data_IF_372923556751
#
_entry.id   IF_372923556751
#
_cell.length_a   1.000
_cell.length_b   1.000
_cell.length_c   1.000
_cell.angle_alpha   90.00
_cell.angle_beta   90.00
_cell.angle_gamma   90.00
#
_symmetry.space_group_name_H-M   'P 1'
#
loop_
_entity.id
_entity.type
_entity.pdbx_description
1 polymer ?
#
# COMPACT_ATOMS: atom_id res chain seq x y z
N UNK A 1 9.30 47.47 -23.66
CA UNK A 1 7.62 46.91 -22.99
C UNK A 1 8.10 45.31 -23.43
N UNK A 2 7.93 44.70 -23.17
CA UNK A 2 7.67 42.75 -23.25
C UNK A 2 8.58 42.45 -24.09
N UNK A 3 9.20 41.21 -23.72
CA UNK A 3 8.39 40.16 -22.81
C UNK A 3 9.88 39.23 -22.67
N UNK A 4 9.86 39.60 -20.86
CA UNK A 4 10.29 37.92 -20.31
C UNK A 4 10.13 36.84 -20.15
N UNK A 5 10.86 36.06 -20.89
CA UNK A 5 10.84 34.97 -21.20
C UNK A 5 10.72 34.11 -19.90
N UNK A 6 8.95 33.74 -19.59
CA UNK A 6 9.15 33.39 -17.72
C UNK A 6 9.54 31.50 -18.85
N UNK A 7 10.66 31.41 -17.73
CA UNK A 7 11.22 29.44 -17.79
C UNK A 7 10.03 29.38 -16.96
N UNK A 8 9.45 28.18 -17.88
CA UNK A 8 8.72 27.38 -16.78
C UNK A 8 9.30 26.06 -16.07
N UNK A 9 9.81 26.79 -14.87
CA UNK A 9 10.14 25.54 -14.03
C UNK A 9 9.43 24.06 -13.62
N UNK A 10 9.43 23.22 -14.62
CA UNK A 10 8.90 22.10 -14.60
C UNK A 10 9.19 21.62 -12.98
N UNK A 11 8.19 21.84 -12.17
CA UNK A 11 8.16 21.71 -10.79
C UNK A 11 8.93 20.21 -10.30
N UNK A 12 9.81 19.86 -9.51
CA UNK A 12 9.65 18.44 -9.49
C UNK A 12 8.70 18.44 -8.40
N UNK A 13 8.12 17.10 -8.64
CA UNK A 13 7.45 16.71 -7.82
C UNK A 13 7.86 15.89 -6.32
N UNK A 14 8.10 16.67 -5.42
CA UNK A 14 8.44 16.02 -4.17
C UNK A 14 8.19 14.39 -3.59
N UNK A 15 9.07 13.79 -3.80
CA UNK A 15 8.94 12.49 -3.44
C UNK A 15 7.86 11.94 -1.99
N UNK A 16 7.59 11.38 -1.98
CA UNK A 16 6.88 10.88 -0.38
C UNK A 16 7.90 11.07 0.79
N UNK A 17 7.78 11.32 2.04
CA UNK A 17 8.86 11.54 3.02
C UNK A 17 9.12 10.20 3.40
N UNK A 18 8.47 8.96 3.17
CA UNK A 18 8.59 7.60 3.06
C UNK A 18 9.27 6.87 2.24
N UNK A 19 9.38 7.23 1.11
CA UNK A 19 10.22 6.58 -0.01
C UNK A 19 11.71 6.38 0.33
N UNK A 20 11.91 5.28 0.30
CA UNK A 20 13.66 5.20 0.62
C UNK A 20 13.57 4.81 2.11
N UNK A 21 12.68 4.60 2.91
CA UNK A 21 12.89 4.58 4.36
C UNK A 21 12.63 3.37 4.46
N UNK A 22 13.72 2.64 5.68
CA UNK A 22 13.76 1.82 6.04
C UNK A 22 11.96 1.09 6.85
N UNK A 23 11.19 1.57 7.71
CA UNK A 23 10.27 1.82 8.18
C UNK A 23 9.04 1.51 7.20
N UNK A 24 9.39 2.00 5.89
CA UNK A 24 8.22 1.87 4.77
C UNK A 24 8.70 0.71 3.87
N UNK A 25 9.08 -0.38 4.22
CA UNK A 25 9.26 -1.70 3.52
C UNK A 25 10.45 -2.72 4.50
N UNK A 26 9.87 -3.63 4.10
CA UNK A 26 10.59 -5.05 4.79
C UNK A 26 10.11 -5.93 3.64
N UNK A 27 11.50 -6.50 3.57
CA UNK A 27 11.14 -8.15 2.74
C UNK A 27 12.01 -9.53 3.42
N UNK A 28 11.32 -9.95 3.79
CA UNK A 28 11.72 -10.95 4.44
C UNK A 28 12.02 -12.44 3.47
N UNK A 29 12.68 -12.34 2.50
CA UNK A 29 13.46 -13.71 1.77
C UNK A 29 13.43 -14.37 2.48
N UNK A 30 14.23 -14.84 4.15
CA UNK A 30 14.10 -16.18 4.65
C UNK A 30 13.37 -16.92 5.22
N UNK A 31 11.57 -16.30 5.17
CA UNK A 31 10.99 -16.81 6.01
C UNK A 31 10.33 -18.11 5.35
N UNK A 32 9.71 -18.81 5.88
CA UNK A 32 9.05 -20.22 5.07
C UNK A 32 7.96 -20.02 4.63
N UNK A 33 7.36 -19.09 4.21
CA UNK A 33 6.05 -18.19 4.32
C UNK A 33 6.54 -17.56 2.96
N UNK A 34 7.75 -17.06 2.38
CA UNK A 34 8.12 -15.95 1.43
C UNK A 34 8.30 -16.75 0.16
N UNK A 35 7.64 -15.83 -1.19
CA UNK A 35 6.58 -15.07 -1.24
C UNK A 35 5.15 -15.59 -0.70
N UNK A 36 4.51 -14.86 0.35
CA UNK A 36 3.24 -15.60 0.58
C UNK A 36 2.04 -15.74 -0.57
N UNK A 37 2.05 -14.20 -1.32
CA UNK A 37 1.54 -14.11 -2.40
C UNK A 37 2.57 -14.08 -4.09
N UNK A 38 2.07 -14.96 -4.74
CA UNK A 38 2.57 -15.19 -6.43
C UNK A 38 3.03 -13.48 -6.81
N UNK A 39 4.25 -13.42 -7.01
CA UNK A 39 4.94 -12.11 -7.58
C UNK A 39 5.92 -12.87 -8.55
N UNK A 40 6.59 -11.91 -9.68
CA UNK A 40 7.69 -12.14 -10.45
C UNK A 40 8.98 -10.90 -10.08
N UNK A 41 8.51 -10.59 -8.96
CA UNK A 41 9.50 -9.49 -8.57
C UNK A 41 10.10 -9.57 -6.74
N UNK A 42 10.52 -10.49 -6.54
CA UNK A 42 10.12 -11.03 -5.15
C UNK A 42 11.09 -9.38 -4.03
N UNK A 43 12.25 -8.99 -4.81
CA UNK A 43 13.06 -7.50 -4.36
C UNK A 43 11.91 -6.44 -4.00
N UNK A 44 10.88 -6.32 -4.78
CA UNK A 44 10.19 -5.14 -4.66
C UNK A 44 8.84 -6.11 -3.54
N UNK A 45 9.00 -7.29 -3.26
CA UNK A 45 7.68 -7.58 -2.26
C UNK A 45 7.77 -7.06 -0.81
N UNK A 46 7.06 -6.78 -0.66
CA UNK A 46 6.69 -6.22 1.24
C UNK A 46 6.14 -6.85 2.31
N UNK A 47 6.93 -7.24 3.13
CA UNK A 47 6.85 -8.18 4.22
C UNK A 47 6.02 -7.42 5.07
N UNK A 48 5.86 -5.86 5.34
CA UNK A 48 5.96 -5.25 6.41
C UNK A 48 4.08 -5.28 7.03
N UNK A 49 3.41 -5.65 6.06
CA UNK A 49 2.10 -6.05 6.11
C UNK A 49 1.55 -7.33 5.60
N UNK A 50 2.41 -8.33 5.95
CA UNK A 50 2.27 -9.91 5.86
C UNK A 50 0.67 -10.06 5.87
N UNK A 51 -0.03 -9.44 6.86
CA UNK A 51 -1.35 -9.44 7.32
C UNK A 51 -2.26 -8.04 6.38
N UNK A 52 -3.09 -8.64 5.62
CA UNK A 52 -3.74 -7.01 5.41
C UNK A 52 -4.57 -6.17 6.29
N UNK A 53 -3.77 -4.88 6.55
CA UNK A 53 -4.62 -3.83 7.61
C UNK A 53 -5.52 -3.36 7.18
N UNK A 54 -6.29 -3.19 5.94
CA UNK A 54 -7.25 -2.64 5.67
C UNK A 54 -8.43 -3.81 5.44
N UNK A 55 -8.64 -5.08 6.44
CA UNK A 55 -9.14 -5.82 6.11
C UNK A 55 -10.93 -5.65 6.47
N UNK A 56 -10.64 -4.74 7.85
CA UNK A 56 -11.92 -4.04 8.02
C UNK A 56 -12.42 -3.13 7.18
N UNK A 57 -11.54 -2.42 6.18
CA UNK A 57 -13.02 -1.70 5.43
C UNK A 57 -13.36 -2.28 4.23
N UNK A 58 -13.68 -3.30 4.23
CA UNK A 58 -14.43 -4.19 3.44
C UNK A 58 -14.09 -4.06 2.29
N UNK A 59 -15.21 -3.46 1.28
CA UNK A 59 -14.93 -3.29 -0.31
C UNK A 59 -14.17 -1.94 -0.38
N UNK A 60 -14.27 -0.78 0.84
CA UNK A 60 -13.27 0.20 0.70
C UNK A 60 -11.97 0.54 0.74
N UNK A 61 -11.31 -1.67 0.73
CA UNK A 61 -10.00 -1.36 0.98
C UNK A 61 -9.59 -0.92 -0.65
N UNK A 62 -9.93 -0.63 -1.62
CA UNK A 62 -9.44 -0.59 -2.93
C UNK A 62 -7.80 -2.09 -3.59
N UNK A 63 -8.33 -2.90 -2.71
CA UNK A 63 -7.81 -4.09 -3.15
C UNK A 63 -7.93 -5.50 -3.94
N UNK A 64 -7.41 -6.22 -4.31
CA UNK A 64 -7.70 -7.79 -4.78
C UNK A 64 -8.51 -8.95 -3.86
N UNK A 65 -9.80 -8.66 -3.67
CA UNK A 65 -10.27 -9.77 -3.04
C UNK A 65 -11.71 -10.18 -3.40
N UNK A 66 -12.32 -11.30 -3.32
CA UNK A 66 -13.05 -11.97 -3.43
C UNK A 66 -14.11 -12.42 -1.57
N UNK A 67 -15.30 -12.39 -1.73
CA UNK A 67 -16.20 -12.95 -0.59
C UNK A 67 -16.40 -14.27 -1.02
N UNK A 68 -15.98 -15.72 -0.19
CA UNK A 68 -16.45 -16.35 -0.20
C UNK A 68 -17.88 -16.97 -0.14
N UNK A 69 -18.48 -17.93 -0.26
CA UNK A 69 -19.90 -18.52 0.26
C UNK A 69 -20.57 -17.76 1.45
N UNK A 70 -19.12 -18.42 2.81
CA UNK A 70 -19.60 -18.07 3.58
C UNK A 70 -19.86 -16.49 4.29
N UNK A 71 -19.11 -15.47 3.19
CA UNK A 71 -19.20 -14.35 3.67
C UNK A 71 -17.97 -13.66 4.08
N UNK A 72 -16.93 -14.44 3.84
CA UNK A 72 -15.17 -14.53 4.40
C UNK A 72 -14.59 -13.42 3.45
N UNK A 73 -13.87 -12.53 3.44
CA UNK A 73 -13.08 -12.39 2.88
C UNK A 73 -11.77 -12.63 2.41
N UNK A 74 -11.51 -13.02 1.36
CA UNK A 74 -10.07 -13.91 0.95
C UNK A 74 -9.52 -13.11 0.33
N UNK A 75 -8.28 -12.78 0.86
CA UNK A 75 -7.33 -11.86 -0.34
C UNK A 75 -5.93 -12.42 -0.21
N UNK A 76 -5.85 -14.00 -0.57
CA UNK A 76 -5.12 -14.67 -1.28
C UNK A 76 -4.46 -14.44 -2.55
N UNK A 77 -5.39 -13.26 -3.02
CA UNK A 77 -5.17 -12.66 -4.79
C UNK A 77 -4.59 -11.53 -5.10
N UNK A 78 -4.56 -11.12 -3.20
CA UNK A 78 -4.69 -9.25 -3.09
C UNK A 78 -2.88 -9.30 -3.08
N UNK A 79 -2.15 -8.28 -3.85
CA UNK A 79 -0.58 -7.84 -3.99
C UNK A 79 -0.70 -6.63 -3.00
N UNK A 80 -2.24 -6.22 -3.13
CA UNK A 80 -1.60 -4.60 -2.11
C UNK A 80 -0.85 -4.13 -0.97
N UNK A 81 -1.14 -5.37 -0.27
CA UNK A 81 -0.01 -4.96 0.83
C UNK A 81 1.48 -5.28 1.12
N UNK A 82 1.70 -6.27 -0.29
CA UNK A 82 2.92 -6.54 -0.60
C UNK A 82 3.87 -5.83 -1.67
N UNK A 83 3.47 -4.32 -2.06
CA UNK A 83 4.29 -3.89 -3.42
C UNK A 83 4.74 -3.00 -2.42
N UNK A 84 6.21 -2.73 -2.73
CA UNK A 84 6.77 -1.62 -1.95
C UNK A 84 6.28 -0.44 -1.83
N UNK A 85 5.69 0.01 -3.31
CA UNK A 85 5.46 1.51 -3.37
C UNK A 85 3.99 1.69 -2.56
N UNK A 86 3.24 0.79 -2.18
CA UNK A 86 1.83 0.79 -1.81
C UNK A 86 1.64 1.29 -0.18
N UNK A 87 3.26 1.32 0.40
CA UNK A 87 2.82 2.27 1.32
C UNK A 87 2.08 3.36 1.91
N UNK A 88 2.77 4.27 0.69
CA UNK A 88 1.39 5.20 1.31
C UNK A 88 0.09 5.35 0.83
N UNK A 89 -0.35 4.18 0.29
CA UNK A 89 -1.74 4.43 0.13
C UNK A 89 -2.17 3.49 1.58
N UNK A 90 -1.16 2.55 2.11
CA UNK A 90 -1.79 1.60 2.87
C UNK A 90 -2.26 2.58 4.11
N UNK A 91 -1.24 3.40 4.64
CA UNK A 91 -0.87 4.20 5.66
C UNK A 91 -2.52 5.46 5.72
N UNK A 92 -2.68 6.02 4.30
CA UNK A 92 -3.63 6.89 4.30
C UNK A 92 -4.73 6.25 4.18
N UNK A 93 -4.65 5.49 3.93
CA UNK A 93 -6.47 4.10 4.62
C UNK A 93 -6.70 4.26 6.05
N UNK A 94 -5.65 4.43 7.28
CA UNK A 94 -5.81 4.19 8.01
C UNK A 94 -6.67 5.27 9.00
N UNK A 95 -6.96 6.69 8.59
CA UNK A 95 -7.99 7.77 8.88
C UNK A 95 -9.32 6.62 8.83
N UNK A 96 -9.48 6.45 7.78
CA UNK A 96 -11.03 5.35 7.50
C UNK A 96 -10.90 4.38 8.51
N UNK A 97 -9.73 3.25 9.01
CA UNK A 97 -10.21 2.55 9.52
C UNK A 97 -10.02 2.96 11.27
N UNK A 98 -9.91 4.22 11.69
CA UNK A 98 -10.07 4.75 12.80
C UNK A 98 -11.47 5.61 13.50
N UNK A 99 -12.17 5.73 11.69
CA UNK A 99 -13.64 6.17 12.09
C UNK A 99 -14.23 5.03 12.34
N UNK A 100 -14.80 3.42 12.23
CA UNK A 100 -14.71 2.96 12.52
C UNK A 100 -14.64 2.32 13.82
N UNK A 101 -14.27 3.05 14.63
CA UNK A 101 -12.80 3.03 16.01
C UNK A 101 -13.96 4.06 16.84
N UNK A 102 -13.91 4.87 16.53
CA UNK A 102 -14.73 6.34 17.38
C UNK A 102 -15.93 4.99 17.95
N UNK A 103 -16.30 5.84 19.81
CA UNK A 103 -17.71 5.40 20.09
C UNK A 103 -18.38 6.18 19.76
N UNK A 104 -19.99 6.20 19.69
CA UNK A 104 -20.70 6.93 19.61
C UNK A 104 -20.86 7.81 20.63
#
# INVERSE_FOLDING_TARGET
MEDEKKKVDHGKEEQPHWVGKEYSFFNHSKCEFFPCHKTNKPEEFNCLFCFCPLYALKDKCGGNFRYTEDGVKDCSQCMLPHVKSNYGYIMGKFSELMELTKLK
#
